data_IF_224299940931
#
_entry.id   IF_224299940931
#
_cell.length_a   1.000
_cell.length_b   1.000
_cell.length_c   1.000
_cell.angle_alpha   90.00
_cell.angle_beta   90.00
_cell.angle_gamma   90.00
#
_symmetry.space_group_name_H-M   'P 1'
#
loop_
_entity.id
_entity.type
_entity.pdbx_description
1 polymer ?
#
# COMPACT_ATOMS: atom_id res chain seq x y z
N UNK A 1 2.63 -13.73 -2.13
CA UNK A 1 2.07 -13.27 -1.58
C UNK A 1 0.59 -12.67 -2.14
N UNK A 2 0.37 -11.89 -3.51
CA UNK A 2 -0.46 -11.50 -3.91
C UNK A 2 -1.58 -12.67 -4.57
N UNK A 3 -0.90 -13.55 -4.73
CA UNK A 3 -1.88 -14.82 -4.93
C UNK A 3 -2.33 -14.34 -6.43
N UNK A 4 -2.08 -13.61 -6.98
CA UNK A 4 -2.47 -12.98 -8.74
C UNK A 4 -2.67 -14.38 -9.77
N UNK A 5 -4.10 -14.36 -10.26
CA UNK A 5 -4.17 -15.68 -11.36
C UNK A 5 -4.31 -15.07 -13.01
N UNK A 6 -4.39 -16.11 -13.64
CA UNK A 6 -4.57 -15.64 -15.00
C UNK A 6 -6.10 -15.13 -15.17
N UNK A 7 -6.71 -14.38 -15.85
CA UNK A 7 -7.80 -14.07 -16.15
C UNK A 7 -8.48 -13.22 -15.20
N UNK A 8 -7.41 -12.83 -13.77
CA UNK A 8 -7.77 -11.75 -12.68
C UNK A 8 -8.17 -10.12 -13.07
N UNK A 9 -9.12 -9.98 -12.92
CA UNK A 9 -9.28 -7.86 -13.14
C UNK A 9 -8.75 -7.43 -11.81
N UNK A 10 -7.48 -6.79 -11.64
CA UNK A 10 -6.58 -5.87 -10.61
C UNK A 10 -6.40 -4.80 -11.12
N UNK A 11 -6.79 -4.55 -9.62
CA UNK A 11 -6.51 -3.15 -9.13
C UNK A 11 -5.37 -2.18 -8.49
N UNK A 12 -4.46 -1.53 -9.40
CA UNK A 12 -3.25 -1.01 -8.65
C UNK A 12 -3.43 0.30 -7.73
N UNK A 13 -3.34 0.69 -6.32
CA UNK A 13 -3.71 1.98 -6.13
C UNK A 13 -2.61 2.24 -5.57
N UNK A 14 -2.21 3.56 -6.39
CA UNK A 14 -1.36 4.99 -6.25
C UNK A 14 -0.28 4.08 -7.31
N UNK A 15 -1.19 3.94 -8.35
CA UNK A 15 -0.07 2.99 -9.88
C UNK A 15 0.61 3.51 -10.50
N UNK A 16 0.99 5.26 -10.08
CA UNK A 16 1.90 5.82 -10.52
C UNK A 16 1.99 5.58 -12.30
N UNK A 17 2.96 6.03 -12.62
CA UNK A 17 3.62 5.62 -14.02
C UNK A 17 3.22 4.47 -14.45
N UNK A 18 2.69 3.14 -13.59
CA UNK A 18 2.28 2.07 -13.91
C UNK A 18 3.34 0.89 -14.05
N UNK A 19 3.94 1.18 -12.87
CA UNK A 19 5.07 -0.02 -12.78
C UNK A 19 5.05 -1.56 -12.36
N UNK A 20 4.11 -1.29 -11.49
CA UNK A 20 3.35 -2.48 -10.80
C UNK A 20 2.00 -3.08 -12.04
N UNK A 21 1.58 -2.26 -12.45
CA UNK A 21 0.54 -2.62 -13.45
C UNK A 21 0.79 -3.73 -14.67
N UNK A 22 2.38 -2.95 -15.02
CA UNK A 22 3.14 -3.76 -16.17
C UNK A 22 3.31 -5.16 -15.50
N UNK A 23 4.08 -5.14 -14.32
CA UNK A 23 4.27 -6.52 -14.15
C UNK A 23 3.24 -7.59 -13.17
N UNK A 24 2.56 -6.60 -13.30
CA UNK A 24 0.73 -7.50 -12.69
C UNK A 24 0.44 -8.32 -14.11
N UNK A 25 0.16 -6.76 -15.26
CA UNK A 25 -0.05 -7.65 -16.59
C UNK A 25 0.64 -8.89 -16.97
N UNK A 26 1.32 -9.06 -16.65
CA UNK A 26 2.35 -10.42 -17.12
C UNK A 26 2.52 -11.43 -16.27
N UNK A 27 1.30 -11.59 -15.52
CA UNK A 27 1.09 -12.50 -14.41
C UNK A 27 -0.73 -12.86 -14.38
N UNK A 28 -1.70 -11.64 -14.67
CA UNK A 28 -2.57 -11.89 -15.42
C UNK A 28 -3.33 -12.76 -16.47
N UNK A 29 -2.36 -12.24 -17.61
CA UNK A 29 -2.15 -12.67 -18.81
C UNK A 29 -2.86 -11.68 -20.31
N UNK A 30 -3.23 -12.15 -21.16
CA UNK A 30 -3.68 -11.69 -21.97
C UNK A 30 -5.41 -11.56 -21.63
N UNK A 31 -6.01 -12.51 -20.89
CA UNK A 31 -7.74 -12.82 -20.74
C UNK A 31 -7.55 -11.91 -19.51
N UNK A 32 -6.72 -11.47 -18.66
CA UNK A 32 -6.86 -10.53 -17.57
C UNK A 32 -7.13 -9.59 -17.36
N UNK A 33 -7.30 -8.69 -16.81
CA UNK A 33 -6.96 -6.88 -16.47
C UNK A 33 -6.39 -6.56 -15.57
N UNK A 34 -5.77 -5.23 -16.10
CA UNK A 34 -5.00 -4.36 -14.80
C UNK A 34 -5.61 -2.80 -15.04
N UNK A 35 -6.09 -2.59 -13.95
CA UNK A 35 -6.27 -0.94 -13.81
C UNK A 35 -5.67 -0.08 -12.80
N UNK A 36 -4.80 0.74 -13.04
CA UNK A 36 -4.08 1.91 -12.04
C UNK A 36 -5.10 2.78 -11.75
N UNK A 37 -5.09 3.14 -10.60
CA UNK A 37 -5.84 4.37 -10.24
C UNK A 37 -4.63 5.07 -9.47
N UNK A 38 -4.57 6.52 -9.58
CA UNK A 38 -3.78 7.88 -9.31
C UNK A 38 -4.23 8.50 -9.25
N UNK A 39 -4.30 9.71 -8.18
CA UNK A 39 -4.91 10.96 -7.88
C UNK A 39 -4.37 11.73 -9.14
N UNK A 40 -3.17 11.40 -9.67
CA UNK A 40 -2.07 12.67 -10.12
C UNK A 40 -2.30 13.06 -11.41
N UNK A 41 -2.69 13.62 -12.18
CA UNK A 41 -3.22 13.36 -13.28
C UNK A 41 -1.64 13.47 -14.41
N UNK A 42 -0.83 13.99 -14.09
CA UNK A 42 0.60 14.02 -14.50
C UNK A 42 1.19 12.26 -14.52
N UNK A 43 0.77 11.39 -13.57
CA UNK A 43 1.29 10.11 -13.16
C UNK A 43 0.36 9.04 -14.29
N UNK A 44 -1.28 9.55 -14.01
CA UNK A 44 -2.21 8.89 -15.21
C UNK A 44 -1.91 9.00 -16.66
N UNK A 45 -1.60 10.33 -16.89
CA UNK A 45 -0.92 10.83 -18.73
C UNK A 45 0.69 9.42 -18.72
N UNK A 46 1.43 9.67 -17.84
CA UNK A 46 2.96 8.87 -18.14
C UNK A 46 2.14 7.34 -18.42
N UNK A 47 1.68 6.85 -17.39
CA UNK A 47 1.32 5.54 -17.29
C UNK A 47 0.54 5.34 -18.65
N UNK A 48 -0.59 5.75 -19.22
CA UNK A 48 -1.52 5.95 -20.69
C UNK A 48 0.02 5.65 -21.81
N UNK A 49 1.10 6.62 -21.60
CA UNK A 49 1.64 6.60 -22.96
C UNK A 49 3.00 5.49 -22.50
N UNK A 50 3.42 4.85 -21.73
CA UNK A 50 3.78 3.90 -21.44
C UNK A 50 3.18 2.49 -21.40
N UNK A 51 2.11 2.68 -21.55
CA UNK A 51 1.28 1.44 -21.92
C UNK A 51 0.70 1.45 -23.57
N UNK A 52 0.71 2.49 -24.27
CA UNK A 52 0.98 2.93 -25.60
C UNK A 52 2.36 2.04 -26.36
N UNK A 53 3.51 2.47 -25.91
CA UNK A 53 4.86 1.74 -26.23
C UNK A 53 5.14 0.51 -25.78
N UNK A 54 3.98 -0.21 -24.91
CA UNK A 54 4.63 -1.65 -24.90
C UNK A 54 3.60 -2.56 -25.41
N UNK A 55 2.64 -1.40 -26.09
CA UNK A 55 1.27 -2.29 -26.60
C UNK A 55 0.40 -3.25 -26.33
N UNK A 56 0.18 -3.00 -24.70
CA UNK A 56 -0.65 -3.40 -23.91
C UNK A 56 -2.18 -3.10 -24.48
N UNK A 57 -3.29 -3.82 -24.43
CA UNK A 57 -4.46 -3.61 -24.76
C UNK A 57 -5.59 -3.88 -23.39
N UNK A 58 -4.66 -4.37 -22.36
CA UNK A 58 -5.65 -4.79 -21.41
C UNK A 58 -5.49 -4.13 -19.99
N UNK A 59 -4.33 -3.12 -19.93
CA UNK A 59 -4.30 -2.02 -19.21
C UNK A 59 -4.76 -0.86 -19.17
N UNK A 60 -5.54 -0.40 -18.01
CA UNK A 60 -5.73 0.83 -18.53
C UNK A 60 -5.79 1.97 -16.73
N UNK A 61 -5.80 3.22 -16.76
CA UNK A 61 -5.38 3.87 -16.06
C UNK A 61 -6.60 4.84 -15.80
N UNK A 62 -7.13 5.25 -14.25
CA UNK A 62 -7.78 5.98 -14.14
C UNK A 62 -7.47 7.13 -13.54
N UNK A 63 -7.58 8.39 -13.32
CA UNK A 63 -7.93 9.26 -11.94
C UNK A 63 -8.69 9.52 -11.17
N UNK A 64 -8.69 9.32 -10.11
CA UNK A 64 -9.41 8.95 -8.95
C UNK A 64 -8.91 8.99 -7.57
N UNK A 65 -9.80 9.46 -6.56
CA UNK A 65 -9.13 9.60 -5.35
C UNK A 65 -9.49 7.72 -3.75
N UNK A 66 -8.27 7.18 -4.02
CA UNK A 66 -8.47 6.03 -2.80
C UNK A 66 -9.77 5.99 -1.73
N UNK A 67 -9.99 7.15 -1.41
CA UNK A 67 -11.37 7.49 -0.50
C UNK A 67 -12.77 7.08 -1.20
N UNK A 68 -13.01 8.05 -1.97
CA UNK A 68 -14.08 7.96 -3.17
C UNK A 68 -13.59 7.19 -4.97
N UNK A 69 -13.20 5.84 -4.89
CA UNK A 69 -13.11 5.02 -5.78
C UNK A 69 -14.55 5.25 -7.15
N UNK A 70 -13.40 5.72 -8.46
CA UNK A 70 -14.81 5.72 -9.56
C UNK A 70 -15.01 4.66 -10.17
N UNK A 71 -15.36 3.43 -9.28
CA UNK A 71 -15.08 1.98 -10.11
C UNK A 71 -16.91 1.77 -9.27
N UNK A 72 -17.78 0.68 -9.86
CA UNK A 72 -19.06 0.13 -9.43
C UNK A 72 -18.37 -0.98 -8.44
N UNK A 73 -19.51 -1.46 -7.59
CA UNK A 73 -19.46 -2.52 -6.56
C UNK A 73 -18.47 -3.86 -7.14
N UNK A 74 -18.12 -4.54 -6.42
CA UNK A 74 -17.85 -6.09 -6.86
C UNK A 74 -16.79 -6.22 -8.04
N UNK A 75 -16.22 -5.26 -8.74
CA UNK A 75 -15.17 -5.00 -10.19
C UNK A 75 -14.25 -6.35 -10.39
N UNK A 76 -13.44 -5.74 -9.14
CA UNK A 76 -12.24 -6.53 -9.27
C UNK A 76 -11.71 -7.64 -8.45
N UNK A 77 -11.03 -8.56 -8.74
CA UNK A 77 -10.99 -10.22 -8.14
C UNK A 77 -9.29 -9.79 -7.19
N UNK A 78 -8.79 -8.90 -7.66
CA UNK A 78 -7.63 -8.56 -6.33
C UNK A 78 -7.39 -7.19 -6.56
N UNK A 79 -6.88 -6.37 -5.22
CA UNK A 79 -6.07 -5.11 -5.25
C UNK A 79 -5.14 -5.05 -4.69
N UNK A 80 -4.20 -4.75 -5.45
CA UNK A 80 -2.91 -4.49 -4.64
C UNK A 80 -2.77 -3.02 -4.31
N UNK A 81 -1.28 -2.62 -3.38
CA UNK A 81 -1.12 -1.27 -3.78
C UNK A 81 0.30 -1.15 -3.15
N UNK A 82 1.69 -0.35 -2.93
CA UNK A 82 2.60 -0.62 -3.24
C UNK A 82 2.97 0.92 -2.25
N UNK A 83 3.50 1.01 -0.65
CA UNK A 83 3.66 2.63 -0.14
C UNK A 83 2.23 3.35 -0.65
N UNK A 84 1.34 3.18 -0.38
CA UNK A 84 0.27 4.49 -0.46
C UNK A 84 -0.58 4.85 0.37
N UNK A 85 -1.06 3.51 0.84
CA UNK A 85 -2.01 3.93 2.01
C UNK A 85 -1.66 4.10 3.48
N UNK A 86 -0.22 4.30 3.59
CA UNK A 86 -0.07 5.14 4.65
C UNK A 86 0.00 6.60 4.92
N UNK A 87 -0.26 7.01 3.09
CA UNK A 87 -0.34 8.33 2.54
C UNK A 87 -1.75 8.79 2.94
N UNK A 88 -2.46 7.80 2.72
CA UNK A 88 -4.66 8.29 2.93
C UNK A 88 -4.47 9.18 3.93
N UNK A 89 -5.18 10.19 4.52
CA UNK A 89 -5.97 10.33 5.21
C UNK A 89 -6.73 9.72 6.01
N UNK A 90 -7.39 9.21 5.40
CA UNK A 90 -9.06 8.52 6.62
C UNK A 90 -9.02 6.83 5.56
N UNK A 91 -7.59 6.29 6.32
CA UNK A 91 -7.76 4.51 6.02
C UNK A 91 -9.19 3.89 5.92
N UNK A 92 -9.85 4.32 6.89
CA UNK A 92 -11.20 3.76 7.40
C UNK A 92 -12.14 3.81 6.18
N UNK A 93 -11.70 4.59 5.44
CA UNK A 93 -12.82 5.29 4.08
C UNK A 93 -11.66 4.16 2.97
N UNK A 94 -10.61 4.66 2.79
CA UNK A 94 -10.18 3.55 1.78
C UNK A 94 -10.37 2.16 1.84
N UNK A 95 -10.05 1.51 3.04
CA UNK A 95 -10.30 0.12 3.03
C UNK A 95 -12.08 -0.65 3.11
N UNK A 96 -12.91 0.57 3.53
CA UNK A 96 -14.28 0.21 3.28
C UNK A 96 -14.50 0.48 1.36
N UNK A 97 -13.70 1.62 0.85
CA UNK A 97 -13.97 1.77 -0.46
C UNK A 97 -12.89 0.32 -1.41
N UNK A 98 -12.09 -0.28 -0.84
CA UNK A 98 -11.31 -1.34 -1.02
C UNK A 98 -12.35 -2.56 -0.63
N UNK A 99 -13.01 -2.82 -0.01
CA UNK A 99 -14.24 -3.76 0.12
C UNK A 99 -15.23 -3.64 -0.53
N UNK A 100 -15.81 -2.65 -0.95
CA UNK A 100 -17.32 -2.26 -1.73
C UNK A 100 -16.44 -2.61 -3.20
N UNK A 101 -15.27 -2.31 -3.41
CA UNK A 101 -14.72 -2.62 -5.28
C UNK A 101 -14.41 -4.04 -5.53
N UNK A 102 -13.94 -4.71 -4.47
CA UNK A 102 -13.75 -6.44 -4.50
C UNK A 102 -14.98 -6.77 -4.82
N UNK A 103 -14.56 -7.82 -5.29
CA UNK A 103 -15.78 -8.97 -5.78
C UNK A 103 -15.68 -10.11 -4.38
N UNK A 104 -16.92 -10.62 -4.43
CA UNK A 104 -16.94 -11.77 -2.97
C UNK A 104 -16.40 -13.19 -3.36
N UNK A 105 -15.26 -13.39 -2.43
CA UNK A 105 -14.47 -13.79 -2.47
C UNK A 105 -12.77 -13.14 -3.47
N UNK A 106 -12.76 -11.77 -3.70
CA UNK A 106 -11.94 -11.15 -3.80
C UNK A 106 -11.10 -10.94 -2.34
N UNK A 107 -9.62 -10.59 -2.67
CA UNK A 107 -8.64 -10.26 -1.55
C UNK A 107 -8.05 -9.05 -2.49
N UNK A 108 -7.55 -8.56 -1.30
CA UNK A 108 -6.28 -7.64 -1.56
C UNK A 108 -4.77 -8.05 -0.86
N UNK A 109 -3.71 -7.30 -1.34
CA UNK A 109 -2.57 -7.73 -1.07
C UNK A 109 -1.38 -6.36 -1.13
N UNK A 110 -1.17 -5.60 0.26
CA UNK A 110 -0.61 -4.25 -0.25
C UNK A 110 1.00 -4.41 0.60
N UNK A 111 1.37 -3.71 0.26
CA UNK A 111 2.86 -3.37 1.56
C UNK A 111 3.25 -1.84 1.72
N UNK A 112 3.05 -1.84 2.80
CA UNK A 112 3.07 -0.63 3.69
C UNK A 112 3.79 -0.29 4.86
N UNK A 113 4.21 1.03 5.08
CA UNK A 113 4.51 1.88 6.43
C UNK A 113 3.79 1.68 7.54
N UNK A 114 4.16 1.17 8.33
CA UNK A 114 3.84 1.36 9.86
C UNK A 114 4.34 1.70 11.23
N UNK A 115 3.98 2.05 12.18
CA UNK A 115 4.87 1.87 13.21
C UNK A 115 4.82 0.87 14.38
N UNK A 116 5.67 0.57 14.91
CA UNK A 116 5.57 0.08 16.68
C UNK A 116 6.27 0.71 17.62
N UNK A 117 5.53 0.76 18.36
CA UNK A 117 5.62 1.10 19.56
C UNK A 117 6.11 2.59 19.93
N UNK A 118 6.67 3.44 21.00
CA UNK A 118 6.58 5.05 20.99
C UNK A 118 7.53 5.84 20.42
N UNK A 119 7.18 6.15 19.01
CA UNK A 119 8.60 6.89 18.61
C UNK A 119 8.38 7.93 18.91
N UNK A 120 9.36 8.88 19.43
CA UNK A 120 9.37 10.41 20.00
C UNK A 120 9.03 11.02 18.61
N UNK A 121 8.00 12.35 18.74
CA UNK A 121 7.76 13.08 17.90
C UNK A 121 8.62 13.65 16.48
N UNK A 122 9.55 13.78 17.06
CA UNK A 122 10.54 14.61 16.56
C UNK A 122 11.15 13.85 16.13
N UNK A 123 11.84 12.40 16.07
CA UNK A 123 11.98 10.98 15.47
C UNK A 123 11.25 11.06 14.33
N UNK A 124 9.98 10.81 14.74
CA UNK A 124 9.03 10.24 13.41
C UNK A 124 9.38 11.72 12.33
N UNK A 125 9.17 12.83 12.57
CA UNK A 125 9.24 14.39 11.75
C UNK A 125 10.58 14.35 10.94
N UNK A 126 11.90 13.45 11.62
CA UNK A 126 12.74 13.19 10.73
C UNK A 126 12.87 12.39 9.96
N UNK A 127 12.74 11.20 10.18
CA UNK A 127 12.09 9.73 9.48
C UNK A 127 11.44 9.88 8.40
N UNK A 128 9.87 10.95 8.45
CA UNK A 128 9.51 11.24 7.34
C UNK A 128 9.95 11.85 6.33
N UNK A 129 11.09 13.02 6.50
CA UNK A 129 11.72 13.53 5.42
C UNK A 129 12.95 12.93 4.95
N UNK A 130 13.30 11.47 5.98
CA UNK A 130 14.53 10.61 5.33
C UNK A 130 13.69 9.93 4.33
N UNK A 131 12.39 8.91 4.91
CA UNK A 131 12.15 7.71 3.94
C UNK A 131 11.09 8.04 3.40
N UNK A 132 10.40 9.77 3.05
CA UNK A 132 9.40 9.94 2.27
C UNK A 132 8.14 8.89 2.47
N UNK A 133 7.86 7.72 2.73
CA UNK A 133 6.81 6.92 3.05
C UNK A 133 6.10 6.81 4.32
N UNK A 134 7.16 7.13 5.33
CA UNK A 134 6.92 7.43 6.98
C UNK A 134 5.65 8.26 7.04
N UNK A 135 5.37 9.61 6.76
CA UNK A 135 4.67 10.05 6.88
C UNK A 135 3.03 9.67 6.64
N UNK A 136 2.23 10.00 7.52
CA UNK A 136 0.78 9.00 7.94
C UNK A 136 0.60 7.57 7.76
N UNK A 137 2.09 7.13 8.71
CA UNK A 137 2.06 5.59 9.29
C UNK A 137 1.59 5.69 10.32
N UNK A 138 0.79 4.68 11.24
CA UNK A 138 0.21 4.73 12.02
C UNK A 138 0.37 3.10 12.77
N UNK A 139 0.38 3.02 13.97
CA UNK A 139 0.70 1.96 14.66
C UNK A 139 0.17 0.66 14.33
N UNK A 140 0.89 -0.46 14.00
CA UNK A 140 0.28 -1.31 13.21
C UNK A 140 -0.56 -2.28 13.85
N UNK A 141 -0.82 -2.07 14.88
CA UNK A 141 -2.11 -2.75 15.75
C UNK A 141 -3.38 -1.94 15.59
N UNK A 142 -3.06 -0.54 15.39
CA UNK A 142 -4.62 0.14 14.33
C UNK A 142 -4.54 0.26 13.22
N UNK A 143 -3.69 -0.71 12.32
CA UNK A 143 -3.67 -0.58 10.85
C UNK A 143 -4.41 -1.79 10.61
N UNK A 144 -3.75 -2.86 11.25
CA UNK A 144 -4.38 -3.90 11.50
C UNK A 144 -6.46 -4.14 11.82
N UNK A 145 -6.03 -3.43 12.82
CA UNK A 145 -7.91 -2.96 13.61
C UNK A 145 -8.82 -2.31 12.54
N UNK A 146 -8.08 -1.87 11.65
CA UNK A 146 -8.97 -1.07 10.53
C UNK A 146 -9.27 -1.86 9.86
N UNK A 147 -8.20 -3.12 8.75
CA UNK A 147 -8.67 -3.57 7.86
C UNK A 147 -9.87 -4.90 8.37
N UNK A 148 -9.74 -4.93 10.05
CA UNK A 148 -10.54 -6.02 10.09
C UNK A 148 -12.35 -5.58 10.58
N UNK A 149 -12.09 -4.18 10.87
CA UNK A 149 -13.76 -3.40 10.99
C UNK A 149 -14.23 -2.82 9.78
N UNK A 150 -13.40 -2.89 8.69
CA UNK A 150 -14.08 -3.08 7.59
C UNK A 150 -14.83 -4.55 7.05
N UNK A 151 -14.21 -5.89 7.80
CA UNK A 151 -14.62 -6.75 8.01
C UNK A 151 -14.42 -7.82 6.56
N UNK A 152 -12.83 -7.26 6.62
CA UNK A 152 -12.01 -8.15 5.78
C UNK A 152 -11.59 -9.64 6.64
N UNK A 153 -11.29 -10.88 6.12
CA UNK A 153 -10.81 -11.90 6.83
C UNK A 153 -9.94 -12.89 6.32
N UNK A 154 -9.27 -13.71 7.14
CA UNK A 154 -8.06 -14.14 6.84
C UNK A 154 -6.70 -13.29 6.56
N UNK A 155 -6.83 -11.97 7.40
CA UNK A 155 -5.85 -11.12 7.54
C UNK A 155 -4.74 -11.81 7.53
N UNK A 156 -3.29 -11.69 7.03
CA UNK A 156 -2.18 -12.36 7.26
C UNK A 156 -1.00 -11.22 6.85
N UNK A 157 -0.05 -11.15 7.84
CA UNK A 157 1.37 -10.15 7.50
C UNK A 157 1.97 -11.06 7.17
N UNK A 158 1.98 -11.05 5.86
CA UNK A 158 3.37 -12.07 5.05
C UNK A 158 4.64 -11.82 5.34
N UNK A 159 4.80 -10.77 5.50
CA UNK A 159 6.72 -9.95 5.93
C UNK A 159 6.27 -8.63 6.66
N UNK A 160 7.19 -8.48 7.74
CA UNK A 160 7.56 -7.36 8.22
C UNK A 160 8.84 -7.17 8.42
N UNK A 161 9.58 -5.89 7.84
CA UNK A 161 11.05 -5.76 7.99
C UNK A 161 11.01 -3.97 8.32
N UNK A 162 11.96 -3.98 9.44
CA UNK A 162 12.52 -2.73 10.09
C UNK A 162 12.80 -2.06 8.96
N UNK A 163 12.45 -0.94 8.84
CA UNK A 163 13.31 0.73 8.23
C UNK A 163 13.70 0.98 8.76
N UNK A 164 15.90 0.89 8.71
CA UNK A 164 16.54 1.44 9.69
C UNK A 164 16.71 2.89 9.71
N UNK A 165 16.63 3.18 10.95
CA UNK A 165 16.53 5.02 10.90
C UNK A 165 18.19 4.90 10.95
N UNK A 166 18.89 6.08 10.25
CA UNK A 166 20.71 6.50 10.34
C UNK A 166 20.23 7.22 11.97
N UNK A 167 21.98 6.37 12.10
CA UNK A 167 22.67 6.71 13.29
C UNK A 167 22.58 8.25 13.35
N UNK A 168 22.98 9.03 12.43
CA UNK A 168 23.18 10.39 12.55
C UNK A 168 21.30 11.73 12.43
N UNK A 169 20.53 10.67 12.67
CA UNK A 169 19.38 10.83 12.94
C UNK A 169 18.50 11.09 14.30
N UNK A 170 19.49 9.30 14.59
CA UNK A 170 18.66 8.94 16.42
C UNK A 170 19.94 9.60 17.20
N UNK A 171 20.89 10.30 17.05
CA UNK A 171 21.94 10.60 18.00
C UNK A 171 21.68 12.15 17.56
N UNK A 172 20.84 12.83 17.11
CA UNK A 172 19.79 14.31 17.21
C UNK A 172 19.23 14.07 18.38
N UNK A 173 18.31 12.99 18.62
CA UNK A 173 17.24 13.46 19.86
C UNK A 173 17.01 12.16 20.75
N UNK A 174 18.28 10.94 20.36
CA UNK A 174 18.89 9.62 21.48
C UNK A 174 19.92 10.20 21.90
N UNK A 175 20.11 9.81 23.18
CA UNK A 175 21.93 10.02 24.01
C UNK A 175 22.27 8.19 23.41
N UNK A 176 23.39 7.69 23.66
CA UNK A 176 23.85 6.38 23.15
C UNK A 176 23.34 5.48 23.69
N UNK A 177 22.79 6.38 25.02
CA UNK A 177 22.14 4.66 26.25
C UNK A 177 20.96 4.11 25.41
N UNK A 178 20.34 5.45 25.03
CA UNK A 178 18.90 5.50 24.55
C UNK A 178 18.79 5.01 23.29
N UNK A 179 19.67 5.07 22.38
CA UNK A 179 20.20 4.37 20.98
C UNK A 179 20.28 3.16 21.29
N UNK A 180 20.90 2.63 22.14
CA UNK A 180 21.00 1.22 21.98
C UNK A 180 19.92 0.77 22.87
N UNK A 181 18.78 1.17 23.45
CA UNK A 181 18.19 0.46 24.27
C UNK A 181 16.72 0.75 22.96
N UNK A 182 17.06 1.51 22.07
CA UNK A 182 15.91 1.82 21.20
C UNK A 182 16.30 0.67 20.53
N UNK A 183 17.52 0.34 19.82
CA UNK A 183 17.70 -0.85 18.63
C UNK A 183 17.61 -1.96 19.16
N UNK A 184 17.62 -2.45 20.57
CA UNK A 184 17.02 -3.88 21.40
C UNK A 184 15.59 -3.83 21.24
N UNK A 185 14.81 -3.15 21.43
CA UNK A 185 13.48 -2.86 21.44
C UNK A 185 12.58 -3.27 20.22
N UNK A 186 11.24 -3.70 19.80
CA UNK A 186 10.81 -3.68 18.72
C UNK A 186 10.29 -2.59 18.47
N UNK A 187 10.14 -1.38 18.66
CA UNK A 187 10.55 -0.38 18.68
C UNK A 187 10.51 0.58 17.72
N UNK A 188 10.20 0.71 16.14
CA UNK A 188 10.91 1.28 15.24
C UNK A 188 9.72 1.82 13.76
N UNK A 189 10.42 1.53 12.84
CA UNK A 189 9.36 2.07 11.84
C UNK A 189 9.85 0.64 10.70
N UNK A 190 8.53 0.05 10.26
CA UNK A 190 8.48 -1.65 9.81
C UNK A 190 7.65 -1.33 8.11
N UNK A 191 8.13 -1.84 7.28
CA UNK A 191 7.45 -2.24 6.07
C UNK A 191 6.72 -3.50 6.44
N UNK A 192 5.58 -3.58 6.00
CA UNK A 192 4.99 -4.57 6.34
C UNK A 192 3.67 -5.37 5.19
N UNK A 193 3.97 -6.63 4.42
CA UNK A 193 3.22 -6.60 3.87
C UNK A 193 1.77 -7.98 4.28
N UNK A 194 0.63 -7.30 3.83
CA UNK A 194 -0.16 -7.94 4.61
C UNK A 194 -1.74 -7.91 3.60
N UNK A 195 -2.43 -8.96 3.35
CA UNK A 195 -3.28 -9.07 2.43
C UNK A 195 -4.39 -10.05 3.42
N UNK A 196 -5.76 -9.93 2.99
CA UNK A 196 -7.07 -10.05 3.48
C UNK A 196 -7.85 -10.55 2.51
N UNK A 197 -8.99 -11.16 2.75
CA UNK A 197 -10.02 -11.45 1.81
C UNK A 197 -11.67 -11.18 2.59
N UNK A 198 -12.28 -10.85 1.35
CA UNK A 198 -13.67 -10.40 1.03
C UNK A 198 -14.37 -11.64 1.29
N UNK A 199 -15.54 -11.91 2.70
CA UNK A 199 -16.43 -12.95 2.36
C UNK A 199 -17.36 -12.88 1.18
#
# INVERSE_FOLDING_TARGET
FAEIKKGDHLLDLGSGAGNDCFVARAVVGETGKVTGLDFTDAMVRRAVENTQKLGHSNISFVKGDIEEMPFPDNTFDVIVSNCVLNLVPDKNKAFAEMMRVLKPSGHFCVSDVVLKGNLPEELKNDAEMYAGCVSGAIEISEYLNIIELQGFIHITVHKQKEILIPEEILGKYLSVTESIRFKESDTGIFSITVSGYKN
#
